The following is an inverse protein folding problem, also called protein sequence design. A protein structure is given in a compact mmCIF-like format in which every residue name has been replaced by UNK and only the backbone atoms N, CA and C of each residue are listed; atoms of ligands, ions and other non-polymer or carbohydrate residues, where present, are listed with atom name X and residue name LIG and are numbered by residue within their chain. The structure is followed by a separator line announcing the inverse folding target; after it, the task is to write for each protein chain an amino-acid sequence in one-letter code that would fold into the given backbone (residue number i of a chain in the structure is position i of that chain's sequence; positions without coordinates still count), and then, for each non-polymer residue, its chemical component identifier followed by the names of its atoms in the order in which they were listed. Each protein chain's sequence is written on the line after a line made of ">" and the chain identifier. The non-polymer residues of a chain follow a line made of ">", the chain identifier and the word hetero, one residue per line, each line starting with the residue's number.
data_IF_714393977977
#
_entry.id   IF_714393977977
#
_cell.length_a   1.000
_cell.length_b   1.000
_cell.length_c   1.000
_cell.angle_alpha   90.00
_cell.angle_beta   90.00
_cell.angle_gamma   90.00
#
_symmetry.space_group_name_H-M   'P 1'
#
loop_
_entity.id
_entity.type
_entity.pdbx_description
1 polymer ?
#
# COMPACT_ATOMS: atom_id res chain seq x y z
N UNK A 1 22.30 4.99 37.84
CA UNK A 1 20.98 5.55 37.05
C UNK A 1 20.12 4.43 38.61
N UNK A 2 19.08 5.61 38.68
CA UNK A 2 18.16 5.16 39.59
C UNK A 2 17.14 4.92 39.10
N UNK A 3 15.91 3.97 39.84
CA UNK A 3 14.84 3.47 39.04
C UNK A 3 13.49 4.55 38.58
N UNK A 4 13.64 5.63 39.40
CA UNK A 4 12.54 6.38 39.07
C UNK A 4 13.21 7.47 37.57
N UNK A 5 14.59 7.07 37.19
CA UNK A 5 14.72 7.89 36.06
C UNK A 5 14.30 6.92 34.85
N UNK A 6 14.33 5.79 35.07
CA UNK A 6 13.87 4.23 33.81
C UNK A 6 12.38 4.71 33.67
N UNK A 7 11.66 4.99 35.09
CA UNK A 7 9.95 5.08 34.92
C UNK A 7 9.84 6.57 34.11
N UNK A 8 11.01 7.46 34.12
CA UNK A 8 10.61 8.73 33.39
C UNK A 8 10.37 8.85 32.28
N UNK A 9 11.76 7.88 31.78
CA UNK A 9 12.12 7.85 30.20
C UNK A 9 10.83 6.97 29.39
N UNK A 10 9.75 6.14 30.46
CA UNK A 10 8.94 5.07 29.83
C UNK A 10 8.45 5.94 29.96
N UNK A 11 7.45 6.95 30.61
CA UNK A 11 6.53 7.78 30.42
C UNK A 11 6.68 8.94 29.20
N UNK A 12 7.61 9.23 29.40
CA UNK A 12 7.98 10.67 28.36
C UNK A 12 9.66 10.12 27.38
N UNK A 13 9.56 9.17 26.51
CA UNK A 13 10.36 8.94 25.50
C UNK A 13 11.23 10.35 25.20
N UNK A 14 10.50 11.62 24.80
CA UNK A 14 11.18 12.65 24.17
C UNK A 14 12.36 13.39 25.31
N UNK A 15 12.23 13.39 26.17
CA UNK A 15 13.52 13.19 27.13
C UNK A 15 15.02 12.73 26.87
N UNK A 16 14.83 11.75 25.75
CA UNK A 16 16.05 10.74 25.65
C UNK A 16 17.04 11.69 24.82
N UNK A 17 18.40 12.34 25.47
CA UNK A 17 19.31 13.29 24.94
C UNK A 17 20.77 11.95 25.07
N UNK A 18 21.71 12.57 24.11
CA UNK A 18 22.44 11.86 24.09
C UNK A 18 23.37 11.33 25.53
N UNK A 19 23.08 12.03 26.53
CA UNK A 19 23.96 11.86 27.98
C UNK A 19 23.15 10.75 28.56
N UNK A 20 21.75 10.57 27.88
CA UNK A 20 20.70 9.29 28.24
C UNK A 20 21.68 8.17 27.99
N UNK A 21 21.91 8.34 26.56
CA UNK A 21 22.30 6.97 25.59
C UNK A 21 23.84 6.28 25.97
N UNK A 22 24.43 7.57 26.90
CA UNK A 22 25.87 6.80 27.47
C UNK A 22 25.54 5.88 29.17
N UNK A 23 25.04 6.29 29.39
CA UNK A 23 23.95 6.22 30.45
C UNK A 23 23.29 4.61 30.84
N UNK A 24 22.58 4.40 29.65
CA UNK A 24 21.58 3.32 29.33
C UNK A 24 22.56 1.94 28.65
N UNK A 25 24.08 2.52 27.79
CA UNK A 25 24.62 1.59 27.48
C UNK A 25 25.70 1.10 28.58
N UNK A 26 25.69 1.81 29.60
CA UNK A 26 26.74 1.45 30.49
C UNK A 26 26.10 0.81 31.19
N UNK A 27 25.03 0.39 31.36
CA UNK A 27 24.00 -0.03 32.67
C UNK A 27 23.01 -1.53 31.47
N UNK A 28 23.51 -1.10 29.91
CA UNK A 28 22.92 -2.43 29.45
C UNK A 28 24.49 -3.66 29.33
N UNK A 29 25.37 -3.04 29.52
CA UNK A 29 27.12 -3.51 29.55
C UNK A 29 26.81 -4.29 30.93
N UNK A 30 25.99 -4.11 32.14
CA UNK A 30 26.06 -4.55 33.43
C UNK A 30 25.38 -5.49 33.40
N UNK A 31 23.67 -5.06 32.57
CA UNK A 31 22.59 -6.21 32.65
C UNK A 31 22.33 -6.32 31.06
N UNK A 32 22.60 -7.62 30.62
CA UNK A 32 22.39 -7.66 29.00
C UNK A 32 21.28 -8.25 28.83
N UNK A 33 20.51 -8.56 29.50
CA UNK A 33 19.01 -9.42 29.18
C UNK A 33 18.27 -8.38 29.88
N UNK A 34 18.50 -7.52 29.97
CA UNK A 34 17.19 -6.35 30.27
C UNK A 34 16.11 -5.94 29.54
N UNK A 35 15.27 -6.56 29.06
CA UNK A 35 14.33 -6.56 28.36
C UNK A 35 13.98 -4.51 27.59
N UNK A 36 13.61 -4.09 28.91
CA UNK A 36 13.09 -2.44 29.14
C UNK A 36 14.20 -1.51 28.80
N UNK A 37 15.33 -1.76 29.59
CA UNK A 37 16.64 -1.42 28.94
C UNK A 37 16.73 -1.06 27.92
N UNK A 38 16.81 -2.65 27.11
CA UNK A 38 17.18 -2.22 25.54
C UNK A 38 16.19 -1.70 24.51
N UNK A 39 14.82 -1.97 24.93
CA UNK A 39 13.93 -1.24 24.17
C UNK A 39 14.05 0.46 24.33
N UNK A 40 14.54 0.69 25.97
CA UNK A 40 14.78 2.15 25.73
C UNK A 40 15.99 2.38 25.24
N UNK A 41 17.10 2.02 25.43
CA UNK A 41 18.33 2.44 24.35
C UNK A 41 18.27 2.71 22.89
N UNK A 42 17.54 1.23 22.31
CA UNK A 42 16.61 1.35 21.07
C UNK A 42 16.16 2.33 20.64
N UNK A 43 15.11 3.02 21.62
CA UNK A 43 14.08 3.82 21.21
C UNK A 43 14.90 5.59 21.54
N UNK A 44 15.87 5.61 22.17
CA UNK A 44 16.73 6.71 21.98
C UNK A 44 17.52 6.78 20.90
N UNK A 45 18.07 5.75 20.56
CA UNK A 45 18.85 5.59 19.17
C UNK A 45 17.94 6.07 18.25
N UNK A 46 16.56 5.70 17.85
CA UNK A 46 15.87 6.10 16.57
C UNK A 46 15.56 7.56 17.04
N UNK A 47 15.48 8.00 18.02
CA UNK A 47 15.05 9.86 17.95
C UNK A 47 16.03 9.98 17.70
N UNK A 48 17.25 10.00 18.07
CA UNK A 48 18.88 10.37 17.74
C UNK A 48 19.17 9.89 15.96
N UNK A 49 18.56 9.37 15.53
CA UNK A 49 18.53 9.16 14.06
C UNK A 49 20.48 8.24 13.74
N UNK A 50 20.84 7.87 14.64
CA UNK A 50 22.10 7.29 15.05
C UNK A 50 22.49 6.29 13.73
N UNK A 51 23.13 5.91 13.55
CA UNK A 51 23.85 4.98 12.39
C UNK A 51 23.50 3.76 12.28
N UNK A 52 24.24 3.54 14.17
CA UNK A 52 23.76 1.91 14.96
C UNK A 52 22.63 1.28 15.10
N UNK A 53 21.64 2.53 14.72
CA UNK A 53 20.28 1.62 15.19
C UNK A 53 19.48 0.50 14.56
N UNK A 54 20.30 0.18 13.41
CA UNK A 54 20.28 -0.67 12.16
C UNK A 54 20.43 -2.22 12.88
N UNK A 55 21.60 -2.23 13.41
CA UNK A 55 22.30 -3.42 14.12
C UNK A 55 21.89 -3.76 15.27
N UNK A 56 21.77 -2.28 16.19
CA UNK A 56 21.06 -2.76 17.75
C UNK A 56 19.55 -3.36 17.98
N UNK A 57 18.68 -2.68 16.89
CA UNK A 57 17.56 -2.92 16.17
C UNK A 57 16.97 -5.36 16.52
N UNK A 58 18.14 -5.44 14.92
CA UNK A 58 18.38 -6.93 15.11
C UNK A 58 18.66 -7.91 16.58
N UNK A 59 19.30 -7.23 16.96
CA UNK A 59 20.01 -7.75 18.35
C UNK A 59 18.65 -7.56 19.87
N UNK A 60 17.92 -6.19 19.63
CA UNK A 60 17.18 -6.19 20.54
C UNK A 60 15.58 -6.91 20.01
N UNK A 61 15.54 -7.34 18.89
CA UNK A 61 14.31 -8.10 18.49
C UNK A 61 14.46 -9.65 18.62
N UNK A 62 16.17 -9.97 18.79
CA UNK A 62 16.14 -11.46 19.28
C UNK A 62 15.59 -11.72 21.14
N UNK A 63 15.70 -10.61 21.90
CA UNK A 63 14.90 -9.91 23.06
C UNK A 63 14.22 -9.71 23.79
N UNK A 64 13.13 -9.13 22.11
CA UNK A 64 12.06 -8.84 22.45
C UNK A 64 11.05 -9.91 22.53
N UNK A 65 9.84 -10.27 23.74
CA UNK A 65 9.22 -11.35 23.38
C UNK A 65 8.12 -11.22 22.46
N UNK A 66 7.62 -9.59 22.28
CA UNK A 66 6.55 -9.33 21.05
C UNK A 66 7.14 -8.57 19.93
N UNK A 67 7.52 -8.78 18.72
CA UNK A 67 7.86 -8.21 17.63
C UNK A 67 7.25 -7.23 17.01
N UNK A 68 5.77 -7.07 17.28
CA UNK A 68 4.55 -6.54 16.34
C UNK A 68 4.65 -5.04 17.71
N UNK A 69 4.74 -5.37 19.27
CA UNK A 69 4.95 -4.15 20.00
C UNK A 69 6.18 -3.65 20.04
N UNK A 70 7.05 -4.06 19.55
CA UNK A 70 8.39 -3.30 19.25
C UNK A 70 8.06 -2.75 18.02
N UNK A 71 7.75 -3.13 16.78
CA UNK A 71 7.40 -2.36 15.63
C UNK A 71 6.53 -1.14 15.93
N UNK A 72 5.51 -1.73 16.86
CA UNK A 72 4.35 -0.09 17.07
C UNK A 72 5.24 0.59 18.19
N UNK A 73 5.89 0.20 19.25
CA UNK A 73 6.64 1.40 19.74
C UNK A 73 7.48 2.77 19.16
N UNK A 74 8.24 1.57 18.05
CA UNK A 74 9.24 2.40 17.11
C UNK A 74 8.64 3.61 15.85
N UNK A 75 7.84 3.06 15.32
CA UNK A 75 7.02 3.53 14.29
C UNK A 75 5.68 3.78 14.32
N UNK A 76 4.95 3.11 15.48
CA UNK A 76 3.42 3.18 15.34
C UNK A 76 3.03 4.36 15.51
N UNK A 77 3.28 5.75 15.92
CA UNK A 77 3.07 7.09 15.21
C UNK A 77 2.64 7.42 14.26
N UNK A 78 3.58 6.69 13.01
CA UNK A 78 3.62 7.20 11.49
C UNK A 78 2.41 6.11 11.18
N UNK A 79 2.23 4.80 11.62
CA UNK A 79 0.79 4.17 11.34
C UNK A 79 -0.40 4.35 11.66
N UNK A 80 -0.83 5.30 12.77
CA UNK A 80 -2.13 5.55 13.51
C UNK A 80 -2.87 6.33 12.48
N UNK A 81 -3.66 5.28 12.09
CA UNK A 81 -4.79 5.39 11.13
C UNK A 81 -5.64 6.46 12.22
N UNK A 82 -5.74 7.27 11.94
CA UNK A 82 -6.53 8.41 12.03
C UNK A 82 -8.22 7.84 11.79
N UNK A 83 -9.00 7.07 12.95
CA UNK A 83 -10.20 6.36 13.16
C UNK A 83 -10.88 7.77 13.49
N UNK A 84 -10.27 8.82 13.64
CA UNK A 84 -11.72 10.14 13.70
C UNK A 84 -12.48 10.18 12.26
N UNK A 85 -13.50 9.13 12.35
CA UNK A 85 -14.54 9.62 11.14
C UNK A 85 -15.22 8.18 11.79
N UNK A 86 -16.08 9.07 13.24
CA UNK A 86 -17.17 7.95 13.42
C UNK A 86 -18.31 9.02 12.24
N UNK A 87 -18.87 8.59 11.60
CA UNK A 87 -19.67 8.98 10.93
C UNK A 87 -19.86 8.42 9.04
N UNK A 88 -21.12 7.20 9.59
CA UNK A 88 -21.68 6.07 9.15
C UNK A 88 -22.34 7.28 7.30
N UNK A 89 -21.77 7.96 6.99
CA UNK A 89 -21.91 8.42 5.62
C UNK A 89 -21.49 8.10 4.11
N UNK A 90 -22.22 7.78 3.29
CA UNK A 90 -21.83 6.74 1.86
C UNK A 90 -20.39 7.55 1.46
N UNK A 91 -20.13 8.70 1.66
CA UNK A 91 -18.85 9.44 1.59
C UNK A 91 -17.98 9.01 1.71
N UNK A 92 -18.36 8.36 2.76
CA UNK A 92 -16.61 7.15 3.55
C UNK A 92 -15.59 6.51 2.82
N UNK A 93 -16.44 6.68 1.50
CA UNK A 93 -15.73 5.29 0.19
C UNK A 93 -15.16 6.62 -0.38
N UNK A 94 -15.43 7.81 -0.64
CA UNK A 94 -14.90 8.78 -1.58
C UNK A 94 -14.02 9.42 -0.74
N UNK A 95 -14.10 9.68 0.43
CA UNK A 95 -12.80 10.35 1.47
C UNK A 95 -11.56 9.01 1.78
N UNK A 96 -12.15 7.83 1.73
CA UNK A 96 -10.95 6.88 1.83
C UNK A 96 -10.40 6.93 0.39
N UNK A 97 -10.98 6.75 -0.90
CA UNK A 97 -10.36 7.36 -2.06
C UNK A 97 -9.56 8.24 -2.20
N UNK A 98 -10.29 9.19 -2.02
CA UNK A 98 -9.59 10.73 -2.15
C UNK A 98 -7.98 11.15 -1.05
N UNK A 99 -7.99 10.52 0.17
CA UNK A 99 -6.75 10.57 0.80
C UNK A 99 -5.46 9.55 0.11
N UNK A 100 -6.34 8.29 -0.17
CA UNK A 100 -5.08 8.06 -0.97
C UNK A 100 -4.88 8.15 -2.49
N UNK A 101 -5.79 8.71 -3.27
CA UNK A 101 -5.36 9.52 -4.02
C UNK A 101 -4.66 10.99 -3.78
N UNK A 102 -4.39 11.43 -2.66
CA UNK A 102 -3.92 12.62 -2.52
C UNK A 102 -2.39 12.33 -1.51
N UNK A 103 -2.73 10.58 -1.23
CA UNK A 103 -0.74 10.21 -0.91
C UNK A 103 -0.33 10.56 -2.58
N UNK A 104 0.12 11.65 -2.93
CA UNK A 104 0.88 11.50 -4.12
C UNK A 104 2.09 9.80 -4.18
N UNK A 105 2.54 9.54 -4.95
CA UNK A 105 3.35 9.20 -4.90
C UNK A 105 4.94 9.24 -4.83
N UNK A 106 4.98 10.41 -4.94
CA UNK A 106 6.34 11.05 -4.83
C UNK A 106 6.57 11.87 -3.29
N UNK A 107 5.69 11.41 -2.51
CA UNK A 107 6.27 11.78 -1.17
C UNK A 107 6.24 10.08 -0.32
N UNK A 108 6.35 8.96 -0.22
CA UNK A 108 7.19 8.34 0.76
C UNK A 108 8.03 9.21 1.41
N UNK A 109 7.92 9.11 2.54
CA UNK A 109 9.01 10.10 3.35
C UNK A 109 10.39 9.39 2.84
N UNK A 110 11.54 9.67 2.27
CA UNK A 110 12.78 9.16 2.04
C UNK A 110 12.97 8.11 2.99
N UNK A 111 12.30 7.16 2.97
CA UNK A 111 13.13 6.34 3.88
C UNK A 111 14.90 6.20 2.80
N UNK A 112 15.37 6.44 3.93
CA UNK A 112 16.71 6.64 3.99
C UNK A 112 17.36 4.84 3.27
N UNK A 113 17.81 5.19 2.25
CA UNK A 113 17.95 3.85 1.34
C UNK A 113 17.87 2.49 2.28
N UNK A 114 17.17 1.98 2.23
CA UNK A 114 17.57 0.90 3.53
C UNK A 114 18.95 0.09 2.99
N UNK A 115 19.56 -0.01 4.26
CA UNK A 115 20.51 -0.93 4.06
C UNK A 115 20.22 -2.77 3.06
N UNK A 116 20.99 -2.63 2.55
CA UNK A 116 20.52 -3.71 1.09
C UNK A 116 20.74 -5.16 2.03
N UNK A 117 20.01 -4.98 3.26
CA UNK A 117 20.28 -6.28 3.79
C UNK A 117 18.98 -7.24 4.44
N UNK A 118 17.86 -6.31 3.70
CA UNK A 118 16.35 -6.87 4.60
C UNK A 118 15.85 -7.41 2.86
N UNK A 119 16.33 -7.86 1.99
CA UNK A 119 16.05 -8.93 1.01
C UNK A 119 15.96 -10.16 1.15
N UNK A 120 14.45 -10.43 2.06
CA UNK A 120 14.34 -11.87 2.37
C UNK A 120 13.32 -12.36 1.03
N UNK A 121 13.00 -11.28 0.33
CA UNK A 121 12.28 -11.88 -1.04
C UNK A 121 13.34 -11.97 -1.92
N UNK A 122 14.15 -11.69 -1.65
CA UNK A 122 15.64 -12.42 -2.80
C UNK A 122 16.13 -13.66 -2.67
N UNK A 123 16.87 -13.97 -1.03
CA UNK A 123 16.40 -15.50 -0.73
C UNK A 123 16.08 -16.50 -1.42
N UNK A 124 14.80 -15.97 -1.56
CA UNK A 124 13.40 -17.45 -1.81
C UNK A 124 13.99 -17.61 -3.41
N UNK A 125 14.25 -17.19 -3.94
CA UNK A 125 14.25 -17.27 -5.43
C UNK A 125 15.65 -17.70 -5.95
N UNK A 126 16.63 -17.72 -4.57
CA UNK A 126 18.03 -17.76 -5.04
C UNK A 126 17.89 -19.47 -4.11
N UNK A 127 17.30 -19.76 -3.03
CA UNK A 127 17.08 -21.24 -2.44
C UNK A 127 16.17 -22.02 -3.34
N UNK A 128 14.67 -21.62 -4.06
CA UNK A 128 14.02 -22.37 -5.13
C UNK A 128 14.99 -22.64 -6.64
N UNK A 129 16.03 -21.45 -6.71
CA UNK A 129 16.51 -22.42 -7.99
C UNK A 129 17.98 -23.08 -7.64
N UNK A 130 18.15 -23.14 -6.24
CA UNK A 130 19.15 -24.33 -5.32
C UNK A 130 18.98 -25.45 -5.73
N UNK A 131 17.21 -25.15 -5.48
CA UNK A 131 16.43 -26.69 -4.96
C UNK A 131 16.32 -27.17 -6.37
N UNK A 132 15.97 -26.43 -7.55
CA UNK A 132 15.54 -26.77 -8.98
C UNK A 132 16.86 -27.89 -9.20
N UNK A 133 17.77 -27.46 -8.91
CA UNK A 133 19.73 -27.93 -9.12
C UNK A 133 19.55 -29.49 -8.75
N UNK A 134 19.18 -30.04 -7.89
CA UNK A 134 18.60 -31.02 -7.38
C UNK A 134 17.42 -31.59 -7.06
N UNK A 135 17.29 -31.69 -8.36
CA UNK A 135 15.95 -32.99 -8.77
C UNK A 135 16.89 -34.38 -8.24
N UNK A 136 16.25 -34.59 -7.26
CA UNK A 136 16.08 -36.10 -5.79
C UNK A 136 14.59 -36.26 -6.22
N UNK A 137 14.35 -37.08 -6.83
CA UNK A 137 13.32 -37.59 -6.67
C UNK A 137 12.36 -37.15 -5.23
N UNK A 138 11.25 -36.85 -5.22
CA UNK A 138 10.39 -36.64 -4.13
C UNK A 138 9.20 -37.18 -4.02
N UNK A 139 8.93 -38.01 -2.86
CA UNK A 139 7.92 -38.82 -2.67
C UNK A 139 6.58 -38.07 -3.42
N UNK A 140 5.44 -38.96 -3.94
CA UNK A 140 4.10 -38.81 -4.09
C UNK A 140 3.18 -37.91 -2.88
N UNK A 141 3.46 -36.91 -3.18
CA UNK A 141 2.67 -35.70 -2.14
C UNK A 141 1.01 -35.94 -2.53
N UNK A 142 0.75 -36.23 -1.85
CA UNK A 142 -1.36 -35.84 -2.19
C UNK A 142 -1.72 -34.81 -3.15
N UNK A 143 -1.74 -34.43 -4.32
CA UNK A 143 -2.08 -33.68 -4.98
C UNK A 143 -3.54 -32.91 -4.30
N UNK A 144 -3.23 -31.38 -4.57
CA UNK A 144 -4.39 -30.91 -3.99
C UNK A 144 -5.37 -30.69 -4.80
N UNK A 145 -6.66 -30.59 -4.74
CA UNK A 145 -8.05 -30.16 -5.84
C UNK A 145 -7.05 -29.03 -6.76
N UNK A 146 -7.42 -28.85 -7.70
CA UNK A 146 -7.03 -28.26 -9.01
C UNK A 146 -5.45 -28.49 -9.59
N UNK A 147 -4.73 -28.87 -8.83
CA UNK A 147 -3.21 -29.42 -9.08
C UNK A 147 -3.44 -30.05 -11.21
N UNK A 148 -3.83 -30.72 -11.26
CA UNK A 148 -4.50 -31.26 -12.57
C UNK A 148 -4.34 -29.86 -13.17
N UNK A 149 -5.63 -28.50 -12.95
CA UNK A 149 -5.99 -27.64 -14.38
C UNK A 149 -4.68 -26.60 -13.84
N UNK A 150 -3.49 -27.05 -13.26
CA UNK A 150 -2.26 -26.20 -13.30
C UNK A 150 -1.41 -26.99 -14.36
N UNK A 151 -1.27 -27.93 -14.37
CA UNK A 151 -0.81 -29.37 -15.15
C UNK A 151 -1.04 -28.98 -16.82
N UNK A 152 -2.30 -28.76 -16.80
CA UNK A 152 -3.27 -28.47 -17.84
C UNK A 152 -2.90 -27.67 -18.73
N UNK A 153 -3.06 -26.51 -18.26
CA UNK A 153 -2.51 -24.86 -18.24
C UNK A 153 -0.90 -24.83 -18.84
N UNK A 154 -0.13 -25.60 -18.09
CA UNK A 154 1.26 -25.42 -18.05
C UNK A 154 1.76 -25.94 -19.36
N UNK A 155 1.21 -27.12 -19.48
CA UNK A 155 0.67 -28.11 -21.05
C UNK A 155 0.25 -27.29 -21.85
N UNK A 156 -0.13 -26.92 -22.06
CA UNK A 156 -1.22 -26.12 -23.43
C UNK A 156 -0.37 -24.53 -23.40
N UNK A 157 0.58 -24.50 -22.19
CA UNK A 157 1.23 -22.47 -23.06
C UNK A 157 2.35 -22.99 -23.73
N UNK A 158 2.96 -24.12 -23.20
CA UNK A 158 4.37 -24.70 -23.90
C UNK A 158 4.22 -25.07 -25.60
N UNK A 159 2.96 -25.76 -25.72
CA UNK A 159 3.00 -25.56 -27.62
C UNK A 159 2.64 -23.89 -28.00
N UNK A 160 2.06 -23.13 -27.22
CA UNK A 160 1.96 -22.09 -27.91
C UNK A 160 2.82 -20.47 -27.18
N UNK A 161 3.58 -20.29 -26.84
CA UNK A 161 4.36 -19.38 -25.84
C UNK A 161 3.44 -18.10 -25.78
N UNK A 162 3.23 -17.39 -25.02
CA UNK A 162 2.33 -15.87 -24.85
C UNK A 162 3.10 -14.74 -25.52
N UNK A 163 2.98 -14.51 -26.68
CA UNK A 163 3.84 -13.92 -27.40
C UNK A 163 3.21 -12.30 -26.50
N UNK A 164 3.85 -11.65 -25.22
CA UNK A 164 3.71 -9.98 -25.14
C UNK A 164 3.89 -9.56 -26.27
N UNK A 165 3.06 -9.24 -26.93
CA UNK A 165 2.66 -8.01 -28.12
C UNK A 165 3.86 -7.18 -27.66
N UNK A 166 5.20 -6.36 -27.73
CA UNK A 166 6.09 -5.73 -27.54
C UNK A 166 5.28 -4.03 -27.76
N UNK A 167 4.72 -2.76 -27.38
CA UNK A 167 4.36 -2.00 -27.57
C UNK A 167 5.32 -1.26 -28.35
N UNK A 168 5.44 -1.04 -29.48
CA UNK A 168 6.60 -0.10 -30.25
C UNK A 168 5.36 0.85 -30.47
N UNK A 169 5.94 1.66 -30.11
CA UNK A 169 5.56 3.20 -30.32
C UNK A 169 5.63 4.10 -31.98
N UNK A 170 3.51 3.70 -31.85
CA UNK A 170 3.23 4.65 -32.73
C UNK A 170 2.04 5.81 -32.27
N UNK A 171 2.35 6.55 -33.05
CA UNK A 171 1.47 8.18 -32.71
C UNK A 171 0.17 7.96 -32.44
N UNK A 172 -0.76 8.28 -31.83
CA UNK A 172 -2.18 7.78 -31.17
C UNK A 172 -3.39 7.57 -32.18
N UNK A 173 -3.57 6.32 -32.48
CA UNK A 173 -4.86 5.57 -32.67
C UNK A 173 -5.82 5.31 -32.06
N UNK A 174 -6.97 5.58 -32.28
CA UNK A 174 -7.95 5.54 -31.48
C UNK A 174 -8.59 3.78 -31.40
N UNK A 175 -9.66 3.40 -30.09
CA UNK A 175 -9.69 2.18 -30.34
C UNK A 175 -8.87 1.53 -29.54
N UNK A 176 -9.09 0.82 -28.03
CA UNK A 176 -9.98 0.16 -27.39
C UNK A 176 -10.32 0.37 -26.52
N UNK A 177 -10.93 0.71 -25.75
CA UNK A 177 -12.19 0.40 -24.79
C UNK A 177 -12.89 -0.37 -25.58
N UNK A 178 -12.95 -1.17 -24.16
CA UNK A 178 -13.66 -2.87 -24.41
C UNK A 178 -15.12 -1.93 -24.87
N UNK A 179 -16.12 -2.69 -25.73
CA UNK A 179 -17.38 -2.46 -26.04
C UNK A 179 -18.09 -3.02 -25.10
N UNK A 180 -18.45 -2.61 -23.95
CA UNK A 180 -19.29 -2.10 -22.83
C UNK A 180 -20.60 -1.35 -23.55
N UNK A 181 -21.38 -1.32 -24.38
CA UNK A 181 -21.97 -0.86 -25.21
C UNK A 181 -23.32 -0.67 -24.63
N UNK A 182 -23.76 -2.02 -24.08
CA UNK A 182 -25.52 -2.25 -23.07
C UNK A 182 -24.94 -2.70 -22.04
N UNK A 183 -24.57 -2.75 -20.88
CA UNK A 183 -24.44 -2.88 -19.88
C UNK A 183 -24.80 -1.34 -18.85
N UNK A 184 -26.07 -0.83 -19.12
CA UNK A 184 -26.66 -0.02 -18.62
C UNK A 184 -26.88 -0.39 -17.35
N UNK A 185 -26.69 -1.16 -16.31
CA UNK A 185 -26.34 -1.53 -14.68
C UNK A 185 -25.05 -1.21 -14.54
N UNK A 186 -23.74 -1.28 -15.44
CA UNK A 186 -22.62 -0.67 -14.81
C UNK A 186 -22.60 0.65 -14.39
N UNK A 187 -23.22 1.53 -14.87
CA UNK A 187 -23.63 3.05 -14.64
C UNK A 187 -23.19 3.39 -13.40
N UNK A 188 -22.33 4.28 -12.97
CA UNK A 188 -21.96 5.37 -11.86
C UNK A 188 -21.52 6.54 -12.05
N UNK A 189 -21.41 7.46 -10.89
CA UNK A 189 -21.54 9.02 -11.05
C UNK A 189 -20.01 8.98 -11.35
N UNK A 190 -19.17 8.14 -10.87
CA UNK A 190 -17.93 7.99 -10.56
C UNK A 190 -17.25 8.02 -12.53
N UNK A 191 -18.07 6.77 -12.62
CA UNK A 191 -17.68 6.73 -14.07
C UNK A 191 -17.87 7.76 -15.27
N UNK A 192 -18.94 8.40 -14.91
CA UNK A 192 -19.49 9.68 -15.56
C UNK A 192 -18.61 11.14 -15.14
N UNK A 193 -17.73 11.07 -13.99
CA UNK A 193 -16.51 11.58 -13.86
C UNK A 193 -15.25 11.56 -14.57
N UNK A 194 -15.03 10.31 -14.62
CA UNK A 194 -13.32 9.82 -15.64
C UNK A 194 -14.07 9.83 -17.06
N UNK A 195 -15.08 10.01 -17.55
CA UNK A 195 -15.32 10.69 -18.96
C UNK A 195 -15.11 11.87 -19.06
N UNK A 196 -15.80 12.83 -17.94
CA UNK A 196 -15.49 14.14 -18.55
C UNK A 196 -14.16 14.67 -18.47
N UNK A 197 -13.37 14.03 -17.21
CA UNK A 197 -12.08 14.41 -17.35
C UNK A 197 -11.39 13.88 -18.44
N UNK A 198 -11.69 12.58 -19.28
CA UNK A 198 -11.12 12.41 -20.56
C UNK A 198 -11.55 13.35 -21.76
N UNK A 199 -12.40 13.99 -21.18
CA UNK A 199 -13.01 15.05 -22.68
C UNK A 199 -13.85 14.63 -23.34
N UNK A 200 -14.60 13.20 -22.92
CA UNK A 200 -15.51 12.77 -23.46
C UNK A 200 -16.96 12.94 -22.99
N UNK A 201 -17.28 14.01 -23.63
CA UNK A 201 -18.66 14.60 -23.06
C UNK A 201 -19.63 13.98 -23.53
N UNK A 202 -19.88 13.23 -24.77
CA UNK A 202 -20.94 12.39 -25.06
C UNK A 202 -21.26 11.21 -24.59
N UNK A 203 -20.52 10.19 -24.28
CA UNK A 203 -20.69 9.24 -23.00
C UNK A 203 -20.80 9.98 -21.90
N UNK A 204 -20.00 11.37 -20.95
CA UNK A 204 -20.37 11.50 -19.85
C UNK A 204 -21.85 11.32 -19.35
N UNK A 205 -22.59 12.28 -20.67
CA UNK A 205 -23.92 12.68 -20.92
C UNK A 205 -25.13 11.63 -20.57
N UNK A 206 -24.72 10.62 -21.65
CA UNK A 206 -25.21 9.36 -21.59
C UNK A 206 -25.69 8.38 -20.06
N UNK A 207 -24.46 8.68 -19.51
CA UNK A 207 -24.39 7.73 -17.99
C UNK A 207 -25.31 8.86 -17.08
N UNK A 208 -25.19 10.15 -16.82
CA UNK A 208 -26.02 10.70 -16.18
C UNK A 208 -26.87 10.17 -16.14
N UNK A 209 -27.52 10.86 -17.78
CA UNK A 209 -29.21 10.55 -18.32
C UNK A 209 -29.79 9.17 -17.82
N UNK A 210 -29.10 8.33 -17.59
CA UNK A 210 -29.42 6.81 -17.58
C UNK A 210 -29.36 6.63 -15.95
N UNK A 211 -28.41 7.61 -15.20
CA UNK A 211 -28.61 7.30 -13.35
C UNK A 211 -29.39 8.04 -13.23
N UNK A 212 -30.09 9.44 -14.01
CA UNK A 212 -31.45 10.40 -13.49
C UNK A 212 -32.66 9.51 -13.65
N UNK A 213 -32.80 8.57 -14.23
CA UNK A 213 -34.02 7.54 -14.65
C UNK A 213 -33.94 6.65 -13.32
N UNK A 214 -32.41 6.32 -13.08
CA UNK A 214 -32.42 5.53 -11.39
C UNK A 214 -32.51 5.92 -10.25
N UNK A 215 -32.49 7.17 -10.25
CA UNK A 215 -32.15 8.01 -8.69
C UNK A 215 -32.98 9.07 -8.80
N UNK A 216 -34.51 9.00 -8.95
CA UNK A 216 -35.51 10.12 -8.75
C UNK A 216 -35.11 11.35 -7.80
N UNK A 217 -34.46 10.64 -6.62
CA UNK A 217 -34.88 11.78 -5.41
C UNK A 217 -33.29 12.94 -5.59
N UNK A 218 -32.41 12.34 -6.65
CA UNK A 218 -31.45 13.50 -6.85
C UNK A 218 -31.85 14.37 -8.04
N UNK A 219 -32.93 14.36 -8.94
CA UNK A 219 -33.29 14.73 -9.97
C UNK A 219 -33.23 16.22 -10.35
N UNK A 220 -32.87 17.30 -9.48
CA UNK A 220 -32.62 18.61 -9.20
C UNK A 220 -30.84 18.59 -9.66
N UNK A 221 -30.18 18.13 -8.91
CA UNK A 221 -28.90 17.62 -9.24
C UNK A 221 -28.41 16.92 -10.59
N UNK A 222 -29.22 15.94 -11.41
CA UNK A 222 -28.62 15.50 -12.52
C UNK A 222 -28.91 16.82 -13.56
N UNK A 223 -30.23 17.42 -13.51
CA UNK A 223 -30.44 18.54 -13.96
C UNK A 223 -29.32 19.84 -14.24
N UNK A 224 -29.16 19.86 -13.38
CA UNK A 224 -27.66 20.84 -13.52
C UNK A 224 -26.29 20.16 -14.20
N UNK A 225 -25.66 18.86 -13.76
CA UNK A 225 -25.04 18.06 -14.81
C UNK A 225 -25.26 17.97 -16.00
N UNK A 226 -26.40 17.82 -16.38
CA UNK A 226 -26.89 17.74 -17.88
C UNK A 226 -26.59 19.07 -18.75
N UNK A 227 -27.14 19.81 -17.39
CA UNK A 227 -27.17 21.62 -18.08
C UNK A 227 -25.71 21.92 -18.38
N UNK A 228 -24.80 21.18 -17.46
CA UNK A 228 -23.20 21.46 -17.70
C UNK A 228 -22.76 21.10 -18.80
N UNK A 229 -22.81 19.89 -18.65
CA UNK A 229 -22.37 18.94 -20.00
C UNK A 229 -22.63 19.37 -21.48
N UNK A 230 -24.21 19.59 -21.28
CA UNK A 230 -24.76 19.90 -22.30
C UNK A 230 -23.69 21.67 -23.15
N UNK A 231 -23.73 22.36 -21.98
CA UNK A 231 -22.67 23.42 -22.29
C UNK A 231 -21.37 23.11 -22.54
N UNK A 232 -20.70 22.40 -22.28
CA UNK A 232 -19.32 22.05 -22.38
C UNK A 232 -19.49 21.32 -23.76
N UNK A 233 -20.48 20.17 -24.40
CA UNK A 233 -20.65 20.48 -25.52
C UNK A 233 -20.85 20.88 -26.30
N UNK A 234 -21.50 22.04 -26.62
CA UNK A 234 -21.64 23.03 -27.18
C UNK A 234 -20.42 23.33 -27.54
N UNK A 235 -19.37 24.24 -26.33
CA UNK A 235 -18.33 24.82 -25.76
C UNK A 235 -17.08 24.39 -27.07
N UNK A 236 -17.17 22.56 -27.00
CA UNK A 236 -16.16 22.16 -27.27
C UNK A 236 -16.11 21.55 -29.25
N UNK A 237 -17.31 21.75 -29.30
CA UNK A 237 -17.88 21.50 -30.65
C UNK A 237 -17.62 23.01 -31.71
N UNK A 238 -17.79 24.58 -30.74
CA UNK A 238 -17.65 25.69 -31.26
C UNK A 238 -15.91 26.03 -31.39
N UNK A 239 -15.17 25.49 -31.28
CA UNK A 239 -13.60 25.09 -31.18
C UNK A 239 -13.35 24.27 -32.35
#
# INVERSE_FOLDING_TARGET
>A
MTPANIQQWITSPELLDGDTLYKLRTALARYPYCQTLRLLYLKNLYILHDNSFGAELRKAALYAGDRCALFYLIEGDKYVFRTDIASADADQTLTLIDSFLSQSPEEVPQVPPMPNNFVYAGDYTLFLSSKESESAELPDTPKLHGHDLIDNFIEKVKDKPLTLKSVEEEVPAEETILDMENDANCFTETLAKIYIKQKKYAKALEIIKTLSVKNPRKNTYFADQIRFLEKLIINTKSL
#
